data_IF_403766696236
#
_entry.id   IF_403766696236
#
_cell.length_a   1.000
_cell.length_b   1.000
_cell.length_c   1.000
_cell.angle_alpha   90.00
_cell.angle_beta   90.00
_cell.angle_gamma   90.00
#
_symmetry.space_group_name_H-M   'P 1'
#
loop_
_entity.id
_entity.type
_entity.pdbx_description
1 polymer ?
#
# COMPACT_ATOMS: atom_id res chain seq x y z
N UNK A 1 36.05 17.07 8.68
CA UNK A 1 35.54 16.61 7.11
C UNK A 1 35.20 15.41 6.90
N UNK A 2 35.58 14.14 7.68
CA UNK A 2 35.44 13.15 7.33
C UNK A 2 33.87 12.58 8.21
N UNK A 3 33.36 13.02 9.11
CA UNK A 3 32.32 13.19 9.58
C UNK A 3 30.99 13.25 8.97
N UNK A 4 31.40 14.49 8.28
CA UNK A 4 30.43 14.89 7.23
C UNK A 4 30.26 13.78 6.01
N UNK A 5 31.10 13.56 5.25
CA UNK A 5 31.43 12.70 4.59
C UNK A 5 30.37 10.96 4.72
N UNK A 6 30.85 10.40 6.67
CA UNK A 6 30.11 9.36 6.67
C UNK A 6 28.60 9.54 7.00
N UNK A 7 28.18 10.70 7.22
CA UNK A 7 26.91 10.98 7.51
C UNK A 7 26.29 11.40 6.65
N UNK A 8 26.86 11.76 5.05
CA UNK A 8 25.82 12.06 3.38
C UNK A 8 26.13 10.15 3.39
N UNK A 9 26.81 9.31 3.44
CA UNK A 9 26.98 8.16 2.64
C UNK A 9 25.88 7.04 3.37
N UNK A 10 25.24 7.53 4.80
CA UNK A 10 24.53 6.72 5.29
C UNK A 10 23.03 7.26 5.11
N UNK A 11 23.04 8.66 5.31
CA UNK A 11 21.85 9.19 4.56
C UNK A 11 21.42 8.65 3.22
N UNK A 12 22.34 8.59 2.11
CA UNK A 12 21.97 8.23 1.07
C UNK A 12 21.98 6.91 0.76
N UNK A 13 22.47 6.06 1.24
CA UNK A 13 22.85 4.92 1.29
C UNK A 13 21.05 4.29 2.49
N UNK A 14 20.58 5.10 3.55
CA UNK A 14 19.48 4.74 4.50
C UNK A 14 18.47 5.21 2.89
N UNK A 15 18.17 6.21 1.64
CA UNK A 15 17.56 6.81 1.13
C UNK A 15 16.72 5.60 0.03
N UNK A 16 18.39 5.31 -0.65
CA UNK A 16 18.38 4.27 -1.81
C UNK A 16 17.71 2.85 -1.24
N UNK A 17 17.49 2.89 -0.19
CA UNK A 17 17.38 0.99 0.54
C UNK A 17 16.05 1.63 0.74
N UNK A 18 15.09 2.85 1.28
CA UNK A 18 13.58 2.60 1.61
C UNK A 18 13.13 3.33 -0.52
N UNK A 19 13.34 4.01 -1.04
CA UNK A 19 13.08 3.65 -2.04
C UNK A 19 12.94 2.41 -3.21
N UNK A 20 13.81 1.72 -2.74
CA UNK A 20 14.08 0.39 -3.48
C UNK A 20 12.69 -0.29 -2.54
N UNK A 21 12.72 -0.46 -1.48
CA UNK A 21 11.40 -0.97 -0.29
C UNK A 21 9.91 -0.72 -0.98
N UNK A 22 9.76 1.14 -1.43
CA UNK A 22 8.02 1.34 -2.26
C UNK A 22 8.91 0.74 -3.47
N UNK A 23 9.36 0.65 -4.11
CA UNK A 23 8.71 0.14 -5.30
C UNK A 23 8.77 -0.90 -5.09
N UNK A 24 9.26 -2.18 -4.55
CA UNK A 24 8.91 -3.48 -4.12
C UNK A 24 7.34 -3.39 -3.43
N UNK A 25 7.02 -2.80 -2.53
CA UNK A 25 5.63 -2.74 -2.00
C UNK A 25 4.61 -2.26 -3.30
N UNK A 26 5.02 -1.45 -3.99
CA UNK A 26 3.41 -1.36 -5.03
C UNK A 26 4.20 -2.27 -6.25
N UNK A 27 5.12 -3.66 -6.39
CA UNK A 27 4.87 -4.28 -7.35
C UNK A 27 3.87 -5.28 -6.18
N UNK A 28 4.31 -5.48 -5.20
CA UNK A 28 3.33 -6.63 -4.05
C UNK A 28 2.18 -6.35 -4.41
N UNK A 29 1.53 -5.39 -4.50
CA UNK A 29 -0.05 -4.28 -4.22
C UNK A 29 -0.31 -4.71 -5.62
N UNK A 30 0.28 -4.57 -6.47
CA UNK A 30 -0.47 -4.31 -8.00
C UNK A 30 -0.69 -6.08 -8.23
N UNK A 31 0.23 -7.17 -7.57
CA UNK A 31 0.28 -8.30 -7.63
C UNK A 31 -1.20 -8.79 -6.69
N UNK A 32 -1.59 -8.68 -5.46
CA UNK A 32 -2.69 -8.80 -4.55
C UNK A 32 -3.27 -8.19 -5.48
N UNK A 33 -3.70 -6.86 -5.59
CA UNK A 33 -5.02 -6.34 -6.37
C UNK A 33 -5.37 -7.11 -7.38
N UNK A 34 -4.41 -7.44 -8.32
CA UNK A 34 -5.07 -8.21 -9.52
C UNK A 34 -5.41 -9.45 -9.11
N UNK A 35 -4.42 -10.52 -7.90
CA UNK A 35 -5.16 -11.83 -7.78
C UNK A 35 -6.62 -11.74 -6.97
N UNK A 36 -6.68 -10.97 -6.16
CA UNK A 36 -7.94 -10.55 -5.30
C UNK A 36 -8.98 -9.95 -6.54
N UNK A 37 -8.80 -9.35 -7.64
CA UNK A 37 -9.62 -9.20 -8.98
C UNK A 37 -9.65 -10.25 -9.71
N UNK A 38 -9.00 -11.18 -9.60
CA UNK A 38 -8.96 -12.45 -10.51
C UNK A 38 -9.47 -13.61 -9.79
N UNK A 39 -10.00 -13.42 -8.09
CA UNK A 39 -10.09 -14.78 -7.25
C UNK A 39 -11.96 -14.06 -7.03
N UNK A 40 -11.87 -13.07 -6.68
CA UNK A 40 -13.23 -12.60 -6.99
C UNK A 40 -13.80 -11.11 -8.19
N UNK A 41 -14.32 -11.68 -9.43
CA UNK A 41 -14.83 -10.57 -10.43
C UNK A 41 -15.61 -9.62 -10.20
N UNK A 42 -16.50 -10.12 -8.96
CA UNK A 42 -17.53 -9.40 -9.01
C UNK A 42 -16.96 -8.56 -7.80
N UNK A 43 -15.81 -8.82 -6.93
CA UNK A 43 -15.74 -8.61 -5.36
C UNK A 43 -14.94 -7.24 -5.22
N UNK A 44 -14.87 -6.71 -6.33
CA UNK A 44 -14.18 -5.14 -6.19
C UNK A 44 -14.65 -4.72 -5.08
N UNK A 45 -15.69 -5.03 -3.67
CA UNK A 45 -15.75 -4.57 -2.76
C UNK A 45 -17.36 -3.81 -3.04
N UNK A 46 -18.53 -4.67 -2.70
CA UNK A 46 -19.73 -4.06 -2.50
C UNK A 46 -19.50 -2.83 -1.74
N UNK A 47 -19.58 -1.90 -2.39
CA UNK A 47 -19.71 -0.51 -1.40
C UNK A 47 -20.50 -0.55 -0.49
N UNK A 48 -19.54 -0.53 0.78
CA UNK A 48 -20.38 -0.16 2.25
C UNK A 48 -20.81 1.02 2.46
N UNK A 49 -22.00 1.01 2.28
CA UNK A 49 -22.42 2.11 2.94
C UNK A 49 -23.11 2.31 4.35
N UNK A 50 -23.04 3.34 5.34
CA UNK A 50 -23.16 3.42 6.45
C UNK A 50 -25.17 3.71 6.45
N UNK A 51 -25.37 3.02 7.32
CA UNK A 51 -26.81 2.67 7.94
C UNK A 51 -26.92 3.79 8.63
N UNK A 52 -27.91 4.78 8.87
CA UNK A 52 -28.19 6.05 9.95
C UNK A 52 -28.78 5.06 11.04
N UNK A 53 -29.62 4.15 10.60
CA UNK A 53 -30.41 3.58 11.68
C UNK A 53 -29.86 2.86 12.46
N UNK A 54 -28.76 2.07 11.75
CA UNK A 54 -28.51 0.89 12.62
C UNK A 54 -26.72 1.42 12.90
N UNK A 55 -26.30 2.06 12.42
CA UNK A 55 -25.11 3.17 12.55
C UNK A 55 -23.85 1.92 12.07
N UNK A 56 -24.18 0.80 11.07
CA UNK A 56 -23.70 -0.51 10.83
C UNK A 56 -23.49 -0.27 9.34
N UNK A 57 -22.63 -1.00 9.07
CA UNK A 57 -22.20 -0.52 7.42
C UNK A 57 -22.36 -1.72 7.08
N UNK A 58 -23.07 -1.72 5.30
CA UNK A 58 -24.13 -2.67 4.80
C UNK A 58 -23.92 -2.40 3.32
N UNK A 59 -23.69 -3.72 2.86
CA UNK A 59 -23.65 -3.84 1.18
C UNK A 59 -24.45 -2.64 0.16
N UNK A 60 -24.22 -2.18 -0.77
CA UNK A 60 -24.62 -1.45 -1.29
C UNK A 60 -25.49 -2.46 -2.15
N UNK A 61 -27.01 -3.08 -1.93
CA UNK A 61 -26.82 -3.70 -3.33
C UNK A 61 -26.94 -2.92 -4.45
#
# INVERSE_FOLDING_TARGET
MTELIGVAALAVGGYWIVQRLKRKMAEVENHISRAAAKADPNGRGTKLILDPESGKYKPKA
#
